data_IF_660242267761
#
_entry.id   IF_660242267761
#
_cell.length_a   1.000
_cell.length_b   1.000
_cell.length_c   1.000
_cell.angle_alpha   90.00
_cell.angle_beta   90.00
_cell.angle_gamma   90.00
#
_symmetry.space_group_name_H-M   'P 1'
#
loop_
_entity.id
_entity.type
_entity.pdbx_description
1 polymer ?
#
# COMPACT_ATOMS: atom_id res chain seq x y z
N UNK A 1 12.90 38.92 11.39
CA UNK A 1 12.30 38.16 12.97
C UNK A 1 11.02 37.16 12.22
N UNK A 2 11.55 35.92 12.61
CA UNK A 2 10.31 35.30 12.35
C UNK A 2 9.15 35.42 13.33
N UNK A 3 7.95 34.82 13.28
CA UNK A 3 6.97 34.70 14.09
C UNK A 3 6.43 33.30 14.07
N UNK A 4 6.22 32.62 15.19
CA UNK A 4 5.61 31.11 15.20
C UNK A 4 3.89 31.26 16.23
N UNK A 5 3.64 30.09 15.78
CA UNK A 5 1.66 30.14 16.53
C UNK A 5 2.03 29.85 18.20
N UNK A 6 2.02 29.80 19.16
CA UNK A 6 1.80 28.87 20.54
C UNK A 6 1.21 27.71 20.09
N UNK A 7 1.67 26.60 20.06
CA UNK A 7 0.41 25.25 19.96
C UNK A 7 -0.27 24.87 21.08
N UNK A 8 -0.20 25.46 22.43
CA UNK A 8 -1.54 25.90 23.31
C UNK A 8 -2.65 26.66 22.99
N UNK A 9 -2.37 27.94 22.32
CA UNK A 9 -3.74 28.86 22.98
C UNK A 9 -3.46 29.83 21.40
N UNK A 10 -2.74 29.60 20.33
CA UNK A 10 -2.71 30.19 19.21
C UNK A 10 -2.16 31.34 18.97
N UNK A 11 -1.80 31.71 19.84
CA UNK A 11 -1.24 33.11 19.86
C UNK A 11 0.26 33.04 19.03
N UNK A 12 -0.03 34.05 17.97
CA UNK A 12 1.08 34.87 17.17
C UNK A 12 2.27 35.03 18.31
N UNK A 13 3.35 34.66 18.42
CA UNK A 13 4.55 34.92 19.43
C UNK A 13 5.60 35.06 18.32
N UNK A 14 6.41 35.95 18.70
CA UNK A 14 7.97 36.59 18.23
C UNK A 14 8.81 35.75 18.28
N UNK A 15 9.87 35.33 17.68
CA UNK A 15 11.06 34.10 18.01
C UNK A 15 12.16 34.91 18.95
N UNK A 16 12.39 35.47 19.49
CA UNK A 16 12.45 36.37 20.52
C UNK A 16 12.19 36.26 21.48
N UNK A 17 10.91 36.55 22.05
CA UNK A 17 10.08 35.68 22.97
C UNK A 17 9.77 34.42 23.48
N UNK A 18 10.51 34.58 24.77
CA UNK A 18 11.14 33.05 25.45
C UNK A 18 9.43 32.54 26.26
N UNK A 19 8.37 33.77 26.64
CA UNK A 19 7.33 33.47 27.07
C UNK A 19 6.38 33.79 26.31
N UNK A 20 5.07 32.87 26.15
CA UNK A 20 3.93 33.14 25.56
C UNK A 20 3.05 34.26 26.47
N UNK A 21 2.63 35.61 26.01
CA UNK A 21 2.26 36.58 26.49
C UNK A 21 0.63 36.23 27.14
N UNK A 22 -0.08 35.11 26.38
CA UNK A 22 -1.29 34.44 26.38
C UNK A 22 -1.24 33.54 27.31
N UNK A 23 -1.00 32.22 27.80
CA UNK A 23 -0.79 31.36 28.73
C UNK A 23 0.48 31.38 29.71
N UNK A 24 1.05 32.03 29.31
CA UNK A 24 2.34 32.02 30.53
C UNK A 24 3.13 31.03 30.48
N UNK A 25 3.22 30.28 29.39
CA UNK A 25 4.55 29.12 29.07
C UNK A 25 5.77 29.74 28.27
N UNK A 26 6.60 29.22 29.19
CA UNK A 26 7.98 29.38 28.30
C UNK A 26 8.78 28.46 27.31
N UNK A 27 9.04 28.90 26.31
CA UNK A 27 9.70 27.67 24.78
C UNK A 27 11.09 27.95 24.92
N UNK A 28 11.92 26.95 24.69
CA UNK A 28 13.27 26.72 24.94
C UNK A 28 13.64 28.03 23.80
N UNK A 29 14.93 28.27 24.17
CA UNK A 29 15.06 28.97 22.78
C UNK A 29 16.59 28.07 22.11
N UNK A 30 16.61 27.91 20.68
CA UNK A 30 17.44 27.88 19.66
C UNK A 30 18.77 26.59 19.99
N UNK A 31 18.50 26.17 21.33
CA UNK A 31 19.96 25.34 21.27
C UNK A 31 19.24 23.72 21.49
N UNK A 32 18.30 23.41 22.24
CA UNK A 32 17.58 22.73 22.85
C UNK A 32 17.27 21.47 21.17
N UNK A 33 16.94 22.31 20.60
CA UNK A 33 16.28 21.14 19.05
C UNK A 33 17.68 20.35 18.56
N UNK A 34 18.96 20.34 18.58
CA UNK A 34 19.97 19.42 18.04
C UNK A 34 20.33 18.63 18.77
N UNK A 35 19.66 18.68 20.53
CA UNK A 35 19.66 17.18 21.24
C UNK A 35 18.53 16.44 21.66
N UNK A 36 17.46 17.22 20.96
CA UNK A 36 16.11 16.07 21.10
C UNK A 36 16.39 15.46 19.80
N UNK A 37 17.14 15.85 18.51
CA UNK A 37 17.20 14.77 17.13
C UNK A 37 18.25 14.16 17.29
N UNK A 38 19.15 14.22 18.34
CA UNK A 38 20.07 13.03 18.82
C UNK A 38 19.48 11.67 19.14
N UNK A 39 19.27 12.29 20.15
CA UNK A 39 18.42 11.29 20.97
C UNK A 39 17.21 10.88 20.52
N UNK A 40 16.23 11.22 19.53
CA UNK A 40 15.33 10.29 19.18
C UNK A 40 15.82 9.13 18.05
N UNK A 41 17.02 9.98 17.30
CA UNK A 41 17.91 8.52 16.41
C UNK A 41 18.37 7.37 17.03
N UNK A 42 18.70 7.59 18.18
CA UNK A 42 19.71 6.50 18.82
C UNK A 42 18.19 5.26 19.43
N UNK A 43 17.42 5.99 20.10
CA UNK A 43 16.11 5.20 20.58
C UNK A 43 15.43 4.43 19.43
N UNK A 44 14.97 4.91 18.74
CA UNK A 44 14.69 4.04 17.69
C UNK A 44 15.33 2.76 16.74
N UNK A 45 16.53 2.65 17.11
CA UNK A 45 17.26 1.82 16.18
C UNK A 45 17.27 0.59 17.48
N UNK A 46 17.56 0.76 19.20
CA UNK A 46 17.86 -0.11 19.84
C UNK A 46 16.63 -0.65 19.78
N UNK A 47 15.13 -0.30 20.10
CA UNK A 47 14.00 -1.26 20.17
C UNK A 47 14.03 -1.69 18.62
N UNK A 48 14.00 -1.63 17.60
CA UNK A 48 13.78 -2.02 16.10
C UNK A 48 14.40 -3.30 15.80
N UNK A 49 16.52 -3.19 16.38
CA UNK A 49 16.84 -4.40 16.33
C UNK A 49 16.61 -5.44 17.58
N UNK A 50 15.98 -5.31 18.68
CA UNK A 50 15.27 -5.87 19.39
C UNK A 50 14.21 -6.68 19.01
N UNK A 51 13.10 -6.12 18.54
CA UNK A 51 12.04 -6.16 17.93
C UNK A 51 12.33 -7.14 16.85
N UNK A 52 13.35 -7.03 15.95
CA UNK A 52 13.68 -8.00 14.59
C UNK A 52 14.44 -9.36 15.29
N UNK A 53 15.14 -9.40 16.12
CA UNK A 53 15.77 -10.41 17.10
C UNK A 53 14.87 -11.47 17.93
N UNK A 54 13.60 -11.25 17.82
CA UNK A 54 12.70 -11.55 18.86
C UNK A 54 12.01 -12.38 17.60
N UNK A 55 11.00 -11.66 16.65
CA UNK A 55 10.89 -12.49 16.00
C UNK A 55 11.95 -13.77 14.80
N UNK A 56 12.31 -13.09 14.13
CA UNK A 56 13.20 -14.11 13.95
C UNK A 56 13.54 -15.59 14.75
N UNK A 57 13.84 -15.04 16.02
CA UNK A 57 13.89 -16.52 17.10
C UNK A 57 12.95 -17.10 17.10
N UNK A 58 11.90 -16.41 16.89
CA UNK A 58 10.30 -16.63 17.24
C UNK A 58 10.11 -17.67 16.05
N UNK A 59 10.42 -17.00 14.61
CA UNK A 59 9.99 -17.66 13.12
C UNK A 59 10.83 -18.93 13.25
N UNK A 60 12.57 -18.74 13.35
CA UNK A 60 13.53 -20.23 13.59
C UNK A 60 12.63 -21.23 14.36
N UNK A 61 12.02 -20.63 15.27
CA UNK A 61 11.84 -22.05 16.32
C UNK A 61 10.12 -22.25 15.77
N UNK A 62 9.31 -21.71 15.62
CA UNK A 62 8.29 -22.45 14.63
C UNK A 62 8.53 -22.56 13.14
N UNK A 63 9.62 -22.55 12.15
CA UNK A 63 10.25 -23.10 11.30
C UNK A 63 10.50 -24.99 11.69
N UNK A 64 11.10 -24.74 13.20
CA UNK A 64 11.53 -26.42 13.66
C UNK A 64 10.52 -26.92 14.02
N UNK A 65 9.37 -26.30 14.36
CA UNK A 65 8.24 -26.93 14.80
C UNK A 65 7.46 -27.66 14.12
N UNK A 66 7.26 -26.51 12.89
CA UNK A 66 6.65 -26.69 11.24
C UNK A 66 7.45 -28.13 10.84
N UNK A 67 8.80 -28.21 10.51
CA UNK A 67 9.97 -29.55 10.21
C UNK A 67 9.30 -30.46 10.83
N UNK A 68 9.35 -30.77 12.20
CA UNK A 68 8.93 -31.58 13.33
C UNK A 68 7.63 -32.34 13.16
N UNK A 69 6.44 -31.94 12.47
CA UNK A 69 5.32 -31.92 12.26
C UNK A 69 4.90 -32.29 10.92
N UNK A 70 5.92 -31.73 9.62
CA UNK A 70 5.73 -31.79 8.43
C UNK A 70 6.29 -33.13 7.34
N UNK A 71 6.94 -34.42 8.65
CA UNK A 71 7.24 -35.61 8.00
C UNK A 71 6.30 -36.55 8.91
N UNK A 72 5.01 -36.28 8.60
CA UNK A 72 4.19 -37.18 8.93
C UNK A 72 3.24 -37.10 7.19
N UNK A 73 3.17 -37.91 6.46
CA UNK A 73 2.18 -37.92 4.85
C UNK A 73 0.83 -38.31 5.74
N UNK A 74 0.23 -37.56 6.14
CA UNK A 74 -1.17 -37.64 6.03
C UNK A 74 -1.77 -37.54 5.01
N UNK A 75 -2.31 -38.89 4.00
CA UNK A 75 -2.65 -38.47 2.71
C UNK A 75 -4.19 -38.02 3.12
N UNK A 76 -5.30 -36.93 2.56
CA UNK A 76 -6.58 -36.61 2.68
C UNK A 76 -6.78 -36.77 0.99
N UNK A 77 -8.09 -38.52 1.36
CA UNK A 77 -8.95 -38.71 0.53
C UNK A 77 -10.24 -38.06 0.68
N UNK A 78 -10.46 -36.86 0.03
CA UNK A 78 -11.39 -36.58 0.29
C UNK A 78 -12.35 -35.99 -1.51
N UNK A 79 -12.88 -36.94 -1.66
CA UNK A 79 -13.20 -36.62 -3.22
C UNK A 79 -13.89 -35.09 -2.81
N UNK A 80 -13.51 -34.42 -3.93
CA UNK A 80 -14.51 -33.73 -4.61
C UNK A 80 -14.07 -33.80 -6.01
N UNK A 81 -15.68 -34.03 -6.59
CA UNK A 81 -16.26 -34.43 -8.01
C UNK A 81 -15.49 -33.36 -9.34
N UNK A 82 -14.14 -34.32 -9.85
CA UNK A 82 -13.72 -33.48 -11.03
C UNK A 82 -14.55 -34.21 -12.22
N UNK A 83 -15.75 -33.27 -12.10
CA UNK A 83 -16.56 -33.81 -13.63
C UNK A 83 -15.29 -33.20 -14.70
N UNK A 84 -15.17 -33.99 -15.49
CA UNK A 84 -13.91 -34.41 -16.30
C UNK A 84 -14.20 -32.55 -17.44
N UNK A 85 -13.13 -31.86 -16.86
CA UNK A 85 -12.28 -30.27 -17.37
C UNK A 85 -12.73 -30.62 -18.90
N UNK A 86 -13.27 -29.78 -19.88
CA UNK A 86 -13.42 -29.78 -21.35
C UNK A 86 -12.46 -28.89 -21.34
N UNK A 87 -11.12 -29.02 -22.30
CA UNK A 87 -10.30 -28.35 -22.78
C UNK A 87 -10.31 -26.96 -22.23
N UNK A 88 -9.54 -26.42 -21.64
CA UNK A 88 -9.12 -24.99 -20.92
C UNK A 88 -9.11 -23.97 -21.99
N UNK A 89 -10.31 -23.18 -22.36
CA UNK A 89 -9.93 -22.31 -23.39
C UNK A 89 -9.26 -21.56 -22.47
N UNK A 90 -8.25 -21.23 -23.28
CA UNK A 90 -7.01 -19.76 -23.09
C UNK A 90 -7.96 -18.65 -23.34
N UNK A 91 -9.26 -18.48 -22.45
CA UNK A 91 -9.57 -17.04 -22.52
C UNK A 91 -9.57 -16.04 -20.76
N UNK A 92 -9.36 -14.99 -20.90
CA UNK A 92 -9.29 -14.35 -19.85
C UNK A 92 -10.84 -13.59 -19.49
N UNK A 93 -11.05 -14.07 -18.37
CA UNK A 93 -12.11 -13.31 -17.65
C UNK A 93 -12.03 -11.91 -16.88
N UNK A 94 -13.59 -11.49 -16.74
CA UNK A 94 -13.68 -9.93 -16.27
C UNK A 94 -13.00 -9.51 -15.15
N UNK A 95 -12.57 -10.30 -14.48
CA UNK A 95 -11.97 -10.62 -12.62
C UNK A 95 -10.21 -10.30 -13.12
N UNK A 96 -9.79 -11.29 -14.43
CA UNK A 96 -8.56 -11.02 -14.65
C UNK A 96 -8.16 -10.04 -14.47
N UNK A 97 -9.47 -9.81 -16.20
CA UNK A 97 -9.08 -8.11 -16.61
C UNK A 97 -8.67 -7.38 -15.59
N UNK A 98 -9.62 -7.16 -14.83
CA UNK A 98 -9.40 -6.38 -13.48
C UNK A 98 -8.27 -6.37 -12.79
N UNK A 99 -8.04 -7.68 -12.21
CA UNK A 99 -6.67 -7.84 -11.78
C UNK A 99 -5.64 -7.33 -12.00
N UNK A 100 -5.38 -7.80 -13.51
CA UNK A 100 -4.31 -6.69 -14.59
C UNK A 100 -4.26 -5.59 -14.58
N UNK A 101 -5.31 -5.01 -14.92
CA UNK A 101 -5.20 -3.51 -15.41
C UNK A 101 -4.58 -3.06 -13.68
N UNK A 102 -5.17 -3.63 -12.60
CA UNK A 102 -4.21 -3.19 -10.97
C UNK A 102 -2.59 -2.83 -11.11
N UNK A 103 -2.05 -4.02 -11.63
CA UNK A 103 -0.74 -4.03 -12.12
C UNK A 103 -0.17 -2.47 -12.64
N UNK A 104 -1.19 -2.57 -14.39
CA UNK A 104 -0.53 -1.57 -15.00
C UNK A 104 -1.16 0.03 -14.63
N UNK A 105 -2.09 -0.13 -13.92
CA UNK A 105 -2.08 1.14 -12.99
C UNK A 105 -1.06 1.75 -11.80
N UNK A 106 -0.54 0.81 -10.97
CA UNK A 106 0.38 0.38 -10.48
C UNK A 106 1.51 1.01 -10.63
N UNK A 107 2.02 0.88 -12.39
CA UNK A 107 3.43 1.26 -12.25
C UNK A 107 3.21 2.76 -12.76
N UNK A 108 2.10 3.19 -12.91
CA UNK A 108 2.01 4.90 -12.94
C UNK A 108 2.33 5.58 -11.71
N UNK A 109 1.76 4.91 -10.47
CA UNK A 109 1.54 5.32 -9.02
C UNK A 109 2.98 6.29 -8.70
N UNK A 110 2.85 7.32 -8.11
CA UNK A 110 4.16 7.93 -7.20
C UNK A 110 4.17 7.15 -6.00
N UNK A 111 3.76 6.42 -5.15
CA UNK A 111 3.68 5.70 -4.62
C UNK A 111 3.32 4.11 -4.56
N UNK A 112 3.24 3.03 -5.45
CA UNK A 112 2.91 2.13 -5.80
C UNK A 112 2.34 1.36 -4.56
N UNK A 113 2.85 1.02 -3.41
CA UNK A 113 2.95 0.51 -2.27
C UNK A 113 1.52 0.70 -1.61
N UNK A 114 1.29 1.79 -1.80
CA UNK A 114 -0.08 2.14 -0.75
C UNK A 114 -1.36 2.12 -1.68
N UNK A 115 -1.23 2.20 -2.87
CA UNK A 115 -1.99 1.71 -3.67
C UNK A 115 -2.97 0.91 -3.16
N UNK A 116 -4.69 1.26 -3.24
CA UNK A 116 -5.84 0.80 -2.72
C UNK A 116 -6.99 0.76 -3.79
N UNK A 117 -7.40 -0.54 -4.44
CA UNK A 117 -8.53 -0.63 -5.30
C UNK A 117 -9.82 -1.14 -4.67
N UNK A 118 -10.56 -0.85 -5.10
CA UNK A 118 -12.07 -1.29 -4.92
C UNK A 118 -12.26 -3.02 -5.19
N UNK A 119 -13.40 -3.34 -4.42
CA UNK A 119 -13.73 -4.72 -4.94
C UNK A 119 -14.71 -4.97 -6.29
N UNK A 120 -14.18 -5.91 -6.69
CA UNK A 120 -14.65 -5.78 -8.48
C UNK A 120 -15.61 -5.81 -8.39
N UNK A 121 -16.35 -4.89 -9.52
CA UNK A 121 -17.84 -4.95 -9.66
C UNK A 121 -17.75 -5.63 -11.41
N UNK A 122 -19.12 -5.85 -12.30
CA UNK A 122 -19.59 -6.21 -12.97
C UNK A 122 -19.04 -5.24 -13.92
N UNK A 123 -20.01 -4.08 -13.45
CA UNK A 123 -19.82 -2.77 -14.00
C UNK A 123 -18.42 -1.78 -14.30
N UNK A 124 -17.56 -2.61 -13.89
CA UNK A 124 -16.31 -1.64 -14.58
C UNK A 124 -15.13 -2.63 -14.90
N UNK A 125 -16.00 -3.49 -15.93
CA UNK A 125 -15.25 -4.22 -16.89
C UNK A 125 -16.61 -4.43 -18.32
N UNK A 126 -15.58 -4.00 -18.91
CA UNK A 126 -16.68 -3.60 -20.61
C UNK A 126 -15.95 -4.93 -21.35
N UNK A 127 -16.22 -6.17 -22.05
CA UNK A 127 -15.18 -6.09 -23.03
C UNK A 127 -15.81 -5.84 -23.87
N UNK A 128 -14.76 -5.26 -25.17
CA UNK A 128 -15.16 -5.00 -26.31
C UNK A 128 -14.35 -5.71 -27.53
N UNK A 129 -13.92 -7.09 -27.91
CA UNK A 129 -13.53 -7.75 -28.89
C UNK A 129 -12.79 -9.44 -27.67
N UNK A 130 -12.91 -10.45 -28.06
CA UNK A 130 -12.51 -11.55 -27.46
C UNK A 130 -11.68 -11.16 -26.58
N UNK A 131 -10.51 -10.54 -26.82
CA UNK A 131 -9.29 -10.79 -25.80
C UNK A 131 -9.25 -9.07 -25.40
N UNK A 132 -9.83 -8.22 -25.29
CA UNK A 132 -9.65 -6.89 -25.09
C UNK A 132 -11.00 -6.11 -24.26
N UNK A 133 -10.41 -5.64 -23.40
CA UNK A 133 -11.00 -5.26 -21.86
C UNK A 133 -10.71 -3.93 -22.03
N UNK A 134 -11.91 -2.77 -21.63
CA UNK A 134 -11.92 -1.68 -20.84
C UNK A 134 -12.74 -1.67 -19.36
N UNK A 135 -11.20 -1.29 -18.49
CA UNK A 135 -11.71 -1.40 -16.83
C UNK A 135 -11.74 -0.14 -16.48
N UNK A 136 -12.96 0.74 -16.01
CA UNK A 136 -13.37 1.83 -15.40
C UNK A 136 -13.30 1.53 -13.47
N UNK A 137 -12.03 1.82 -13.35
CA UNK A 137 -12.39 2.04 -11.84
C UNK A 137 -11.53 3.41 -11.20
N UNK A 138 -11.40 2.78 -9.86
CA UNK A 138 -10.71 4.06 -9.31
C UNK A 138 -9.41 3.89 -8.20
N UNK A 139 -8.52 4.25 -7.97
CA UNK A 139 -7.59 3.71 -7.15
C UNK A 139 -6.92 4.78 -6.31
N UNK A 140 -7.00 4.28 -4.94
CA UNK A 140 -6.41 5.18 -3.98
C UNK A 140 -4.95 5.24 -3.22
N UNK A 141 -4.63 6.28 -3.42
CA UNK A 141 -2.95 6.01 -2.99
C UNK A 141 -2.33 7.24 -3.01
N UNK A 142 -0.83 7.52 -2.34
CA UNK A 142 -0.54 8.47 -1.70
C UNK A 142 0.16 8.96 -2.80
N UNK A 143 0.19 10.50 -2.67
CA UNK A 143 0.89 11.43 -3.66
C UNK A 143 2.40 11.46 -3.24
N UNK A 144 3.14 12.40 -3.65
CA UNK A 144 4.81 13.13 -3.32
C UNK A 144 4.91 13.82 -1.73
N UNK A 145 3.60 14.14 -1.13
CA UNK A 145 3.54 14.71 0.35
C UNK A 145 2.79 13.93 1.24
N UNK A 146 2.69 12.65 0.72
CA UNK A 146 2.14 11.52 1.64
C UNK A 146 0.02 11.71 1.74
N UNK A 147 -0.40 12.26 0.88
CA UNK A 147 -2.01 12.61 1.53
C UNK A 147 -2.34 11.60 0.39
N UNK A 148 -3.14 10.76 0.99
CA UNK A 148 -4.10 9.59 0.33
C UNK A 148 -5.29 10.62 -0.80
N UNK A 149 -5.09 10.22 -1.61
CA UNK A 149 -5.75 11.06 -2.85
C UNK A 149 -6.75 9.65 -3.77
N UNK A 150 -8.57 9.78 -4.17
CA UNK A 150 -8.51 8.94 -5.22
C UNK A 150 -8.64 9.41 -6.63
N UNK A 151 -7.78 8.55 -7.69
CA UNK A 151 -8.02 9.24 -8.74
C UNK A 151 -8.77 7.66 -9.51
N UNK A 152 -9.56 8.19 -10.46
CA UNK A 152 -10.56 7.28 -11.32
C UNK A 152 -9.45 7.17 -12.51
N UNK A 153 -9.59 6.18 -13.09
CA UNK A 153 -8.87 5.65 -14.45
C UNK A 153 -9.51 4.76 -15.24
N UNK A 154 -9.53 4.98 -16.45
CA UNK A 154 -10.00 4.04 -17.32
C UNK A 154 -8.38 3.16 -17.89
N UNK A 155 -8.61 1.91 -18.13
CA UNK A 155 -7.55 1.18 -18.48
C UNK A 155 -8.05 0.23 -19.88
N UNK A 156 -7.55 0.31 -20.73
CA UNK A 156 -7.63 -0.73 -22.27
C UNK A 156 -6.43 -1.57 -22.15
N UNK A 157 -7.26 -2.89 -22.04
CA UNK A 157 -5.95 -3.97 -22.36
C UNK A 157 -6.42 -4.82 -22.84
N UNK A 158 -5.27 -6.03 -23.18
CA UNK A 158 -5.47 -6.77 -24.21
C UNK A 158 -4.33 -8.10 -23.98
N UNK A 159 -5.54 -9.25 -23.61
CA UNK A 159 -4.85 -10.73 -23.46
C UNK A 159 -4.33 -11.26 -24.56
N UNK A 160 -2.99 -11.47 -24.04
CA UNK A 160 -2.24 -11.92 -25.59
C UNK A 160 -2.28 -13.58 -25.69
N UNK A 161 -3.03 -14.19 -24.96
CA UNK A 161 -2.79 -16.03 -24.15
C UNK A 161 -1.87 -16.28 -23.19
N UNK A 162 -1.49 -17.02 -22.40
CA UNK A 162 -0.87 -17.51 -21.57
C UNK A 162 -0.17 -16.84 -20.62
N UNK A 163 -1.49 -16.21 -19.76
CA UNK A 163 -1.10 -15.18 -19.02
C UNK A 163 -0.37 -13.81 -19.10
N UNK A 164 -0.27 -13.54 -20.71
CA UNK A 164 0.03 -12.63 -21.48
C UNK A 164 -0.82 -11.66 -21.27
N UNK A 165 -0.28 -10.40 -20.61
CA UNK A 165 -1.07 -8.60 -21.16
C UNK A 165 -0.73 -7.42 -21.90
N UNK A 166 -1.25 -7.01 -22.65
CA UNK A 166 -0.73 -5.65 -23.33
C UNK A 166 -1.42 -4.41 -22.58
N UNK A 167 -0.79 -3.69 -22.07
CA UNK A 167 -1.80 -2.02 -21.83
C UNK A 167 -1.74 -1.60 -23.13
N UNK A 168 -2.67 -1.40 -23.87
CA UNK A 168 -3.53 -0.59 -25.13
C UNK A 168 -3.14 0.68 -24.88
N UNK A 169 -4.20 1.53 -23.49
CA UNK A 169 -4.25 2.30 -23.57
C UNK A 169 -4.69 2.69 -21.28
N UNK A 170 -4.24 3.70 -21.22
CA UNK A 170 -4.43 4.36 -19.53
C UNK A 170 -4.48 5.83 -19.42
N UNK A 171 -6.07 5.90 -18.69
CA UNK A 171 -5.76 7.51 -18.67
C UNK A 171 -6.55 7.42 -17.17
N UNK A 172 -6.06 8.54 -16.80
CA UNK A 172 -6.28 9.18 -15.26
C UNK A 172 -7.30 10.43 -15.41
N UNK A 173 -8.06 10.50 -14.55
CA UNK A 173 -8.96 11.70 -14.86
C UNK A 173 -9.57 11.98 -13.04
N UNK A 174 -9.91 13.16 -13.11
CA UNK A 174 -10.59 14.02 -11.65
C UNK A 174 -11.85 13.37 -11.90
N UNK A 175 -13.04 13.32 -11.19
CA UNK A 175 -14.41 13.24 -11.31
C UNK A 175 -15.13 15.22 -10.86
#
# INVERSE_FOLDING_TARGET
>A
MGTFKCPYCGQEITDEDLDCPKCGRSFPKGEARKIFEADMVEQETKDRKTTYSLIMLAVAVISIFAFTKFTDSRNPTNASSQSAQPAHEDKADEITAFVMSQSFVKRELVSPSSAKFPRFDKSMAIQVDEDTWIINSYVDSQNKFGAMLRTNYTAKIKYLGNDEWRLLDLAFYEK
#
